data_IF_021113403829
#
_entry.id   IF_021113403829
#
_cell.length_a   1.000
_cell.length_b   1.000
_cell.length_c   1.000
_cell.angle_alpha   90.00
_cell.angle_beta   90.00
_cell.angle_gamma   90.00
#
_symmetry.space_group_name_H-M   'P 1'
#
loop_
_entity.id
_entity.type
_entity.pdbx_description
1 polymer ?
#
# COMPACT_ATOMS: atom_id res chain seq x y z
N UNK A 1 -6.24 -3.53 -10.68
CA UNK A 1 -5.74 -1.87 -11.89
C UNK A 1 -5.15 -0.98 -10.35
N UNK A 2 -3.77 -0.13 -10.96
CA UNK A 2 -3.73 0.83 -9.67
C UNK A 2 -4.14 2.07 -10.20
N UNK A 3 -4.79 3.07 -9.30
CA UNK A 3 -5.51 4.22 -9.25
C UNK A 3 -4.71 4.94 -9.12
N UNK A 4 -4.84 6.42 -9.96
CA UNK A 4 -3.67 7.47 -10.30
C UNK A 4 -3.75 7.76 -7.98
N UNK A 5 -4.65 7.87 -7.45
CA UNK A 5 -4.84 7.63 -6.25
C UNK A 5 -3.45 6.82 -5.59
N UNK A 6 -3.58 5.40 -5.72
CA UNK A 6 -2.54 4.43 -5.17
C UNK A 6 -1.00 4.97 -5.84
N UNK A 7 -0.67 5.26 -6.62
CA UNK A 7 0.71 6.12 -7.21
C UNK A 7 0.55 7.36 -6.67
N UNK A 8 0.09 8.34 -6.21
CA UNK A 8 0.12 9.06 -5.04
C UNK A 8 0.53 8.78 -3.83
N UNK A 9 -0.57 8.03 -2.94
CA UNK A 9 -0.48 7.32 -1.73
C UNK A 9 0.76 6.85 -1.71
N UNK A 10 1.91 5.88 -2.67
CA UNK A 10 2.82 5.36 -2.48
C UNK A 10 3.84 6.30 -2.32
N UNK A 11 4.08 7.23 -3.16
CA UNK A 11 4.94 8.44 -3.15
C UNK A 11 5.09 9.40 -2.20
N UNK A 12 4.03 9.70 -1.88
CA UNK A 12 3.55 10.35 -0.31
C UNK A 12 3.84 10.04 0.95
N UNK A 13 3.12 8.67 1.02
CA UNK A 13 2.96 7.91 2.40
C UNK A 13 4.36 7.93 2.77
N UNK A 14 5.23 7.43 2.13
CA UNK A 14 6.69 7.39 2.70
C UNK A 14 7.48 7.96 3.08
N UNK A 15 7.40 9.51 1.80
CA UNK A 15 7.77 10.75 2.36
C UNK A 15 7.94 11.21 3.41
N UNK A 16 6.64 11.26 3.59
CA UNK A 16 5.58 12.15 5.12
C UNK A 16 6.16 11.50 6.40
N UNK A 17 5.85 9.87 6.64
CA UNK A 17 6.59 8.99 7.59
C UNK A 17 8.26 9.60 7.82
N UNK A 18 9.07 9.20 6.57
CA UNK A 18 10.69 9.52 6.77
C UNK A 18 10.36 11.22 7.60
N UNK A 19 9.80 12.21 7.03
CA UNK A 19 9.62 13.24 7.28
C UNK A 19 8.84 13.34 8.90
N UNK A 20 7.71 12.99 9.06
CA UNK A 20 7.47 13.33 10.47
C UNK A 20 8.41 12.08 11.70
N UNK A 21 9.81 11.31 10.97
CA UNK A 21 10.43 10.93 12.15
C UNK A 21 11.70 11.86 12.42
N UNK A 22 11.82 12.59 11.13
CA UNK A 22 13.58 13.81 11.14
C UNK A 22 12.67 14.70 11.63
N UNK A 23 11.30 15.56 11.62
CA UNK A 23 11.32 16.66 11.98
C UNK A 23 11.33 17.13 13.39
N UNK A 24 11.34 17.74 13.73
CA UNK A 24 11.24 18.68 15.27
C UNK A 24 9.89 18.89 15.77
N UNK A 25 9.47 18.71 16.89
CA UNK A 25 8.05 18.78 17.86
C UNK A 25 7.21 19.75 17.00
N UNK A 26 7.57 20.80 16.30
CA UNK A 26 6.40 21.47 15.49
C UNK A 26 6.09 21.17 14.18
N UNK A 27 6.88 20.94 13.35
CA UNK A 27 6.34 20.12 12.22
C UNK A 27 5.98 18.50 12.18
N UNK A 28 6.22 17.94 13.13
CA UNK A 28 5.75 16.85 13.76
C UNK A 28 4.05 16.91 13.60
N UNK A 29 3.53 17.94 14.28
CA UNK A 29 1.78 18.42 14.29
C UNK A 29 1.68 18.92 12.94
N UNK A 30 2.06 19.46 12.36
CA UNK A 30 1.64 19.60 10.89
C UNK A 30 1.41 18.64 9.45
N UNK A 31 2.31 17.59 9.64
CA UNK A 31 2.65 16.79 8.99
C UNK A 31 1.64 15.35 9.59
N UNK A 32 1.34 15.41 11.15
CA UNK A 32 0.08 14.42 11.46
C UNK A 32 -1.23 14.92 11.09
N UNK A 33 -1.92 15.73 10.93
CA UNK A 33 -2.65 16.47 9.79
C UNK A 33 -3.13 16.57 8.75
N UNK A 34 -1.62 16.42 7.67
CA UNK A 34 -1.56 16.29 6.75
C UNK A 34 -1.89 14.22 6.82
N UNK A 35 -1.01 13.87 7.18
CA UNK A 35 -1.52 12.30 7.38
C UNK A 35 -2.84 11.60 7.62
N UNK A 36 -3.19 12.52 8.79
CA UNK A 36 -4.65 12.49 8.99
C UNK A 36 -5.59 12.99 7.78
N UNK A 37 -5.60 13.60 7.27
CA UNK A 37 -6.38 14.19 5.86
C UNK A 37 -6.63 12.64 4.99
N UNK A 38 -4.79 12.65 4.62
CA UNK A 38 -4.73 11.81 3.34
C UNK A 38 -5.34 10.30 3.25
N UNK A 39 -5.65 10.09 4.79
CA UNK A 39 -5.76 8.55 5.70
C UNK A 39 -7.34 8.79 5.77
N UNK A 40 -8.17 9.85 5.64
CA UNK A 40 -9.91 10.05 5.83
C UNK A 40 -9.90 9.36 4.27
N UNK A 41 -9.39 9.99 3.17
CA UNK A 41 -9.69 10.10 1.91
C UNK A 41 -9.44 8.31 1.29
N UNK A 42 -8.13 7.38 2.03
CA UNK A 42 -8.03 6.76 1.65
C UNK A 42 -9.11 5.37 2.08
N UNK A 43 -10.00 5.15 2.96
CA UNK A 43 -10.73 4.01 3.31
C UNK A 43 -12.07 4.38 2.10
N UNK A 44 -12.14 5.45 1.41
CA UNK A 44 -13.14 5.09 0.36
C UNK A 44 -12.47 5.22 -0.57
N UNK A 45 -11.54 5.48 -1.37
CA UNK A 45 -11.15 4.95 -2.20
C UNK A 45 -10.89 3.40 -2.44
N UNK A 46 -9.96 2.58 -0.96
CA UNK A 46 -10.36 1.17 -0.96
C UNK A 46 -12.13 0.62 -1.15
N UNK A 47 -12.93 1.51 -0.59
CA UNK A 47 -14.47 0.78 -0.54
C UNK A 47 -15.20 0.79 -2.17
N UNK A 48 -14.54 2.00 -3.14
CA UNK A 48 -14.83 1.91 -4.54
C UNK A 48 -13.97 1.00 -4.90
N UNK A 49 -12.80 0.33 -4.77
CA UNK A 49 -11.48 -0.69 -5.26
C UNK A 49 -12.62 -2.04 -5.24
N UNK A 50 -13.32 -1.94 -4.05
CA UNK A 50 -14.16 -3.45 -3.51
C UNK A 50 -15.04 -3.44 -4.67
N UNK A 51 -15.86 -2.20 -4.44
CA UNK A 51 -17.22 -1.90 -5.48
C UNK A 51 -16.85 -2.70 -6.89
N UNK A 52 -15.68 -2.17 -7.25
CA UNK A 52 -15.41 -2.73 -8.62
C UNK A 52 -14.69 -4.19 -8.87
N UNK A 53 -14.06 -4.44 -7.75
CA UNK A 53 -14.03 -6.22 -7.66
C UNK A 53 -15.48 -6.81 -7.75
N UNK A 54 -16.14 -6.60 -6.76
CA UNK A 54 -17.59 -7.04 -6.67
C UNK A 54 -18.33 -7.01 -8.60
N UNK A 55 -18.28 -5.31 -8.81
CA UNK A 55 -18.74 -5.33 -9.99
C UNK A 55 -17.59 -6.61 -11.50
N UNK A 56 -16.74 -6.45 -10.97
CA UNK A 56 -16.14 -7.39 -12.05
C UNK A 56 -16.36 -8.70 -11.80
N UNK A 57 -16.74 -9.47 -10.40
CA UNK A 57 -17.59 -10.80 -10.25
C UNK A 57 -18.67 -10.61 -10.75
N UNK A 58 -19.73 -9.69 -10.66
CA UNK A 58 -20.96 -9.49 -11.14
C UNK A 58 -20.86 -9.94 -12.52
N UNK A 59 -19.94 -8.95 -13.64
CA UNK A 59 -19.93 -8.74 -15.09
C UNK A 59 -19.60 -10.52 -15.60
N UNK A 60 -18.48 -11.07 -14.45
CA UNK A 60 -17.95 -12.36 -15.13
C UNK A 60 -18.78 -13.46 -15.25
N UNK A 61 -19.86 -13.16 -14.40
CA UNK A 61 -20.87 -14.23 -13.82
C UNK A 61 -21.86 -13.80 -14.74
N UNK A 62 -22.35 -12.55 -15.09
CA UNK A 62 -24.07 -12.22 -15.82
C UNK A 62 -24.13 -12.07 -17.20
N UNK A 63 -22.27 -11.65 -17.66
CA UNK A 63 -22.00 -10.69 -18.90
C UNK A 63 -22.33 -11.57 -20.24
N UNK A 64 -22.99 -12.84 -19.59
CA UNK A 64 -22.54 -13.64 -21.09
C UNK A 64 -21.77 -13.59 -22.25
N UNK A 65 -20.18 -12.54 -21.84
CA UNK A 65 -19.21 -12.73 -22.56
C UNK A 65 -18.26 -14.47 -21.84
N UNK A 66 -18.32 -15.23 -22.84
CA UNK A 66 -17.25 -15.96 -22.56
C UNK A 66 -16.08 -16.07 -22.21
N UNK A 67 -15.63 -14.91 -22.81
CA UNK A 67 -14.02 -14.42 -22.38
C UNK A 67 -13.92 -14.02 -21.13
N UNK A 68 -14.83 -13.22 -20.53
CA UNK A 68 -15.17 -12.83 -19.36
C UNK A 68 -15.15 -13.91 -18.18
N UNK A 69 -15.74 -14.65 -18.50
CA UNK A 69 -15.98 -16.05 -17.39
C UNK A 69 -14.79 -17.02 -17.67
N UNK A 70 -14.00 -17.04 -18.60
CA UNK A 70 -12.84 -18.09 -18.85
C UNK A 70 -11.55 -17.43 -18.38
N UNK A 71 -11.52 -15.76 -18.43
CA UNK A 71 -10.20 -15.02 -17.57
C UNK A 71 -10.75 -15.54 -16.11
N UNK A 72 -11.57 -15.08 -15.38
CA UNK A 72 -12.47 -15.48 -14.14
C UNK A 72 -11.87 -16.98 -13.84
N UNK A 73 -12.16 -17.95 -14.18
CA UNK A 73 -11.60 -19.15 -14.09
C UNK A 73 -10.46 -19.83 -13.84
N UNK A 74 -9.73 -18.56 -15.08
CA UNK A 74 -8.43 -19.47 -15.39
C UNK A 74 -7.17 -18.58 -14.43
N UNK A 75 -7.60 -17.40 -14.31
CA UNK A 75 -6.64 -16.60 -12.85
C UNK A 75 -7.12 -17.88 -11.75
N UNK A 76 -6.06 -18.38 -11.50
CA UNK A 76 -6.22 -18.92 -9.96
C UNK A 76 -7.00 -17.52 -9.10
N UNK A 77 -7.95 -18.23 -8.57
CA UNK A 77 -8.95 -16.80 -7.88
C UNK A 77 -8.18 -16.58 -6.08
N UNK A 78 -7.39 -17.25 -6.36
CA UNK A 78 -6.78 -17.07 -5.18
C UNK A 78 -6.37 -15.37 -5.25
N UNK A 79 -5.14 -15.03 -6.10
CA UNK A 79 -4.49 -13.88 -6.25
C UNK A 79 -5.69 -12.65 -6.14
N UNK A 80 -6.74 -13.08 -6.67
CA UNK A 80 -8.52 -11.87 -6.97
C UNK A 80 -8.47 -11.77 -5.17
N UNK A 81 -9.18 -12.86 -4.41
CA UNK A 81 -9.61 -12.88 -3.33
C UNK A 81 -8.17 -12.16 -2.67
N UNK A 82 -7.32 -12.71 -2.47
CA UNK A 82 -5.67 -11.88 -1.56
C UNK A 82 -6.20 -10.65 -2.00
N UNK A 83 -5.79 -9.68 -3.00
CA UNK A 83 -6.50 -9.00 -3.18
C UNK A 83 -7.62 -8.10 -2.64
N UNK A 84 -9.11 -8.71 -2.78
CA UNK A 84 -10.46 -8.17 -1.91
C UNK A 84 -9.42 -7.72 -0.71
N UNK A 85 -8.90 -9.14 0.10
CA UNK A 85 -8.77 -9.45 1.22
C UNK A 85 -8.11 -7.82 1.98
N UNK A 86 -7.50 -7.68 1.15
CA UNK A 86 -6.06 -6.86 1.35
C UNK A 86 -6.91 -5.55 1.51
N UNK A 87 -7.42 -5.09 0.15
CA UNK A 87 -8.05 -4.17 0.11
C UNK A 87 -9.27 -3.70 1.18
N UNK A 88 -9.55 -4.60 1.30
CA UNK A 88 -10.65 -4.99 2.77
C UNK A 88 -9.68 -4.65 4.31
N UNK A 89 -8.50 -4.22 4.69
CA UNK A 89 -7.54 -3.97 5.26
C UNK A 89 -7.26 -2.52 5.39
N UNK A 90 -7.74 -1.90 3.95
CA UNK A 90 -8.09 -0.41 3.98
C UNK A 90 -8.95 0.31 4.47
N UNK A 91 -9.69 -0.51 4.55
CA UNK A 91 -11.12 -0.26 5.64
C UNK A 91 -11.00 -0.16 6.71
N UNK A 92 -10.30 -0.60 7.93
CA UNK A 92 -9.76 -0.23 8.91
C UNK A 92 -9.30 1.16 9.11
N UNK A 93 -8.91 1.65 8.48
CA UNK A 93 -9.16 3.58 8.38
C UNK A 93 -10.01 3.92 8.70
N UNK A 94 -11.27 3.56 9.11
CA UNK A 94 -12.28 3.82 9.24
C UNK A 94 -12.27 4.75 10.72
N UNK A 95 -11.58 3.48 11.12
CA UNK A 95 -11.28 3.74 12.82
C UNK A 95 -10.36 5.37 13.02
N UNK A 96 -10.48 6.05 13.60
CA UNK A 96 -9.95 7.36 13.89
C UNK A 96 -8.37 7.10 14.42
N UNK A 97 -8.32 5.86 15.54
CA UNK A 97 -7.19 5.46 16.01
C UNK A 97 -6.12 4.95 15.61
N UNK A 98 -6.10 4.33 14.18
CA UNK A 98 -5.76 3.37 13.37
C UNK A 98 -5.10 4.48 11.92
N UNK A 99 -5.73 5.92 11.52
CA UNK A 99 -5.63 6.64 10.75
C UNK A 99 -4.07 7.40 11.32
N UNK A 100 -3.84 7.07 12.32
CA UNK A 100 -3.12 8.19 13.22
C UNK A 100 -1.70 7.44 13.45
N UNK A 101 -2.04 6.05 13.88
CA UNK A 101 -0.73 5.19 14.02
C UNK A 101 0.16 4.91 13.03
N UNK A 102 1.06 5.41 12.95
CA UNK A 102 2.57 5.01 12.45
C UNK A 102 2.75 4.08 11.79
N UNK A 103 2.71 2.97 12.81
CA UNK A 103 3.29 1.53 12.75
C UNK A 103 1.78 1.08 11.65
N UNK A 104 0.58 1.06 11.94
CA UNK A 104 -0.35 0.74 11.77
C UNK A 104 -0.15 1.36 10.01
N UNK A 105 0.29 2.33 9.22
CA UNK A 105 0.11 3.36 8.36
C UNK A 105 1.35 2.26 7.48
N UNK A 106 2.18 1.92 8.35
CA UNK A 106 3.20 1.38 7.69
C UNK A 106 3.23 0.25 6.93
N UNK A 107 2.56 -0.60 8.25
CA UNK A 107 2.50 -1.93 7.81
C UNK A 107 1.47 -1.92 6.89
N UNK A 108 0.44 -1.19 6.92
CA UNK A 108 -0.65 -1.06 5.74
C UNK A 108 -0.07 -0.84 4.08
N UNK A 109 0.87 0.50 4.40
CA UNK A 109 1.68 0.69 3.11
C UNK A 109 2.41 -0.98 2.33
N UNK A 110 3.10 -1.72 3.29
CA UNK A 110 3.51 -2.62 2.64
C UNK A 110 2.84 -3.67 2.48
N UNK A 111 2.09 -4.20 3.09
CA UNK A 111 0.83 -5.01 2.75
C UNK A 111 0.10 -4.61 1.22
N UNK A 112 -0.28 -3.22 0.87
CA UNK A 112 -0.78 -2.83 -0.35
C UNK A 112 0.02 -2.80 -1.08
N UNK A 113 0.94 -2.45 -1.16
CA UNK A 113 2.59 -2.19 -2.04
C UNK A 113 2.46 -3.32 -2.68
N UNK A 114 2.97 -4.36 -2.13
CA UNK A 114 3.35 -5.76 -2.76
C UNK A 114 1.99 -6.23 -3.24
N UNK A 115 0.61 -6.22 -2.47
CA UNK A 115 -0.30 -7.07 -3.52
C UNK A 115 -0.69 -6.55 -4.52
N UNK A 116 -0.85 -4.96 -5.25
CA UNK A 116 -1.17 -4.51 -6.33
C UNK A 116 0.10 -4.86 -7.40
N UNK A 117 1.48 -5.43 -7.22
CA UNK A 117 2.60 -6.08 -8.18
C UNK A 117 1.90 -7.48 -8.53
N UNK A 118 0.95 -8.48 -7.36
CA UNK A 118 0.57 -9.72 -7.53
C UNK A 118 -0.29 -9.59 -8.61
N UNK A 119 -1.84 -8.81 -8.45
CA UNK A 119 -2.55 -8.41 -9.43
C UNK A 119 -2.35 -7.71 -11.07
N UNK A 120 -1.46 -7.15 -10.36
CA UNK A 120 -1.11 -6.54 -12.16
C UNK A 120 -0.47 -7.52 -13.35
N UNK A 121 0.48 -8.31 -12.43
CA UNK A 121 1.30 -9.18 -12.90
C UNK A 121 0.05 -10.93 -13.49
N UNK A 122 -0.85 -10.96 -12.67
CA UNK A 122 -1.95 -11.79 -13.08
C UNK A 122 -2.98 -11.13 -13.90
N UNK A 123 -3.23 -9.78 -13.85
CA UNK A 123 -4.19 -9.49 -15.29
C UNK A 123 -3.97 -9.36 -16.53
N UNK A 124 -2.28 -8.87 -16.28
CA UNK A 124 -1.35 -8.60 -17.45
C UNK A 124 -0.94 -10.01 -18.34
N UNK A 125 -0.94 -11.35 -17.39
CA UNK A 125 -0.97 -12.54 -18.33
C UNK A 125 -2.70 -13.42 -19.20
N UNK A 126 -3.26 -12.69 -18.83
CA UNK A 126 -4.50 -12.95 -19.34
C UNK A 126 -5.48 -12.41 -20.72
N UNK A 127 -4.64 -11.77 -21.45
CA UNK A 127 -5.22 -11.11 -22.73
C UNK A 127 -5.95 -12.48 -23.58
N UNK A 128 -6.53 -11.58 -24.67
CA UNK A 128 -8.16 -12.15 -25.11
C UNK A 128 -7.40 -13.34 -26.39
N UNK A 129 -6.36 -13.17 -26.51
CA UNK A 129 -6.03 -14.65 -27.55
C UNK A 129 -4.83 -15.52 -26.15
N UNK A 130 -5.49 -16.93 -26.63
CA UNK A 130 -3.85 -17.53 -25.79
C UNK A 130 -2.98 -17.85 -26.01
N UNK A 131 -2.60 -17.63 -27.50
CA UNK A 131 -1.27 -17.56 -27.93
C UNK A 131 -0.47 -16.58 -27.79
N UNK A 132 -0.64 -15.24 -26.73
CA UNK A 132 -0.06 -14.46 -26.10
C UNK A 132 -0.09 -14.16 -24.81
N UNK A 133 -0.66 -15.61 -23.93
CA UNK A 133 -0.01 -15.86 -22.85
C UNK A 133 1.15 -16.22 -22.72
N UNK A 134 1.89 -15.43 -21.97
CA UNK A 134 3.21 -15.26 -21.53
C UNK A 134 2.79 -15.67 -20.29
N UNK A 135 3.58 -17.19 -19.98
CA UNK A 135 3.69 -17.63 -18.83
C UNK A 135 5.23 -17.35 -17.92
N UNK A 136 5.49 -15.60 -18.32
CA UNK A 136 6.62 -14.96 -17.63
C UNK A 136 7.04 -15.39 -16.47
N UNK A 137 7.49 -16.18 -15.98
CA UNK A 137 7.85 -16.44 -14.24
C UNK A 137 8.19 -15.21 -13.51
N UNK A 138 7.10 -14.86 -12.44
CA UNK A 138 6.98 -13.60 -12.03
C UNK A 138 8.68 -13.91 -11.10
N UNK A 139 9.66 -12.73 -11.63
CA UNK A 139 10.68 -12.47 -10.88
C UNK A 139 10.64 -11.54 -10.07
N UNK A 140 10.60 -12.22 -8.89
CA UNK A 140 10.22 -11.92 -7.34
C UNK A 140 11.48 -10.72 -7.07
N UNK A 141 12.44 -11.35 -7.78
CA UNK A 141 14.10 -10.84 -7.39
C UNK A 141 13.93 -9.01 -7.86
N UNK A 142 12.64 -8.88 -8.43
CA UNK A 142 12.65 -7.17 -9.43
C UNK A 142 12.76 -6.44 -8.41
N UNK A 143 11.46 -6.86 -7.18
CA UNK A 143 10.89 -6.13 -6.24
C UNK A 143 11.99 -6.16 -5.12
N UNK A 144 13.20 -6.75 -4.87
CA UNK A 144 13.72 -6.81 -3.92
C UNK A 144 14.53 -5.28 -3.79
N UNK A 145 15.18 -4.79 -5.15
CA UNK A 145 15.43 -3.28 -4.45
C UNK A 145 14.59 -2.16 -4.13
N UNK A 146 13.30 -2.15 -4.86
CA UNK A 146 12.58 -1.36 -4.02
C UNK A 146 12.29 -1.39 -2.47
N UNK A 147 12.22 -2.43 -2.00
CA UNK A 147 11.95 -3.25 -0.47
C UNK A 147 13.10 -3.00 0.05
N UNK A 148 14.60 -2.95 -0.73
CA UNK A 148 15.42 -3.06 0.18
C UNK A 148 15.91 -0.88 -0.17
N UNK A 149 15.15 -0.60 -0.98
CA UNK A 149 15.60 0.82 -1.15
C UNK A 149 14.18 1.70 0.01
N UNK A 150 13.37 1.23 0.23
CA UNK A 150 12.17 1.47 1.43
C UNK A 150 13.09 1.09 2.91
N UNK A 151 13.21 -0.08 3.12
CA UNK A 151 13.82 -0.38 4.34
C UNK A 151 15.45 0.34 4.74
N UNK A 152 16.47 0.73 3.60
CA UNK A 152 17.36 1.40 3.84
C UNK A 152 16.99 3.03 4.37
N UNK A 153 15.87 3.61 3.65
CA UNK A 153 15.14 5.29 4.06
C UNK A 153 15.02 5.03 5.28
N UNK A 154 14.39 4.03 5.87
CA UNK A 154 13.43 3.77 7.05
C UNK A 154 14.95 3.95 8.01
N UNK A 155 15.81 2.61 7.83
CA UNK A 155 16.71 2.38 8.68
C UNK A 155 17.59 3.84 8.90
N UNK A 156 18.09 4.63 7.71
CA UNK A 156 18.60 5.75 7.54
C UNK A 156 17.88 6.62 8.37
N UNK A 157 16.86 6.88 8.26
CA UNK A 157 15.80 7.58 9.11
C UNK A 157 15.88 7.62 10.51
N UNK A 158 15.86 6.15 10.98
CA UNK A 158 16.71 5.55 12.50
C UNK A 158 17.36 6.09 12.55
N UNK A 159 18.25 5.80 12.12
CA UNK A 159 19.86 5.97 12.25
C UNK A 159 20.17 7.56 12.72
N UNK A 160 19.47 8.62 12.31
CA UNK A 160 19.67 10.10 12.12
C UNK A 160 18.93 10.08 13.11
N UNK A 161 17.69 9.68 13.81
CA UNK A 161 16.65 10.00 15.49
C UNK A 161 17.54 9.94 15.72
N UNK A 162 18.16 8.48 16.19
CA UNK A 162 19.08 8.03 17.23
C UNK A 162 20.28 9.28 17.34
N UNK A 163 20.85 9.59 16.37
CA UNK A 163 21.73 10.09 16.35
C UNK A 163 21.20 11.88 16.81
N UNK A 164 20.47 12.16 16.67
CA UNK A 164 19.59 13.68 16.69
C UNK A 164 18.66 13.34 18.40
N UNK A 165 18.75 12.37 19.13
CA UNK A 165 17.70 12.12 20.15
C UNK A 165 19.08 11.64 20.71
N UNK A 166 20.48 11.83 20.77
CA UNK A 166 21.65 12.45 21.71
C UNK A 166 20.61 13.12 23.15
N UNK A 167 20.22 12.80 23.85
CA UNK A 167 19.64 12.98 25.36
C UNK A 167 19.94 14.72 25.50
N UNK A 168 19.38 15.67 25.78
CA UNK A 168 19.96 16.88 26.26
C UNK A 168 20.00 16.36 28.16
N UNK A 169 21.02 16.05 28.51
CA UNK A 169 21.03 16.18 30.04
C UNK A 169 20.44 15.05 31.00
N UNK A 170 21.39 14.61 31.32
CA UNK A 170 21.83 13.76 32.76
C UNK A 170 22.79 15.23 33.48
N UNK A 171 22.14 16.39 33.98
CA UNK A 171 22.76 17.45 34.85
C UNK A 171 21.76 18.88 35.54
N UNK A 172 19.97 18.55 35.08
CA UNK A 172 19.51 19.89 35.80
C UNK A 172 18.84 19.11 36.90
N UNK A 173 19.80 18.21 37.60
CA UNK A 173 19.45 17.43 39.19
C UNK A 173 20.67 17.89 39.61
N UNK A 174 21.50 18.05 39.77
CA UNK A 174 23.14 18.37 40.18
C UNK A 174 23.22 20.13 40.08
N UNK A 175 22.11 20.51 41.11
CA UNK A 175 22.62 22.04 41.54
C UNK A 175 20.87 21.97 42.67
#
# INVERSE_FOLDING_TARGET
MGTAFDLIYRSIVPLFLAFTFVAGPGAKKESYNFLYVLNTVFPFVRLLAIALYVYEIFLAFYGRGLYEMFVFSRTSPLPFYIDLIIDCTGLLFFNRKLRISRWFILINYLVITRNTWIGWFYNSSGDQLPSFWNTSEYYWWSEVPELFFILMILLLVYLIQHKTNKLPHASLFLK
#
